data_IF_924683886100
#
_entry.id   IF_924683886100
#
_cell.length_a   1.000
_cell.length_b   1.000
_cell.length_c   1.000
_cell.angle_alpha   90.00
_cell.angle_beta   90.00
_cell.angle_gamma   90.00
#
_symmetry.space_group_name_H-M   'P 1'
#
loop_
_entity.id
_entity.type
_entity.pdbx_description
1 polymer ?
#
# COMPACT_ATOMS: atom_id res chain seq x y z
N UNK A 1 -6.42 2.37 -1.44
CA UNK A 1 -5.22 2.57 -1.78
C UNK A 1 -5.31 3.26 -3.38
N UNK A 2 -5.21 4.70 -3.16
CA UNK A 2 -4.85 4.66 -4.81
C UNK A 2 -3.72 4.17 -5.23
N UNK A 3 -4.43 3.84 -6.33
CA UNK A 3 -3.04 2.97 -7.27
C UNK A 3 -2.88 4.43 -7.90
N UNK A 4 -1.38 4.53 -7.72
CA UNK A 4 -0.54 5.41 -8.66
C UNK A 4 -0.04 4.73 -9.59
N UNK A 5 -0.99 4.86 -10.82
CA UNK A 5 -0.75 4.25 -12.08
C UNK A 5 0.00 4.99 -12.90
N UNK A 6 1.45 4.57 -12.52
CA UNK A 6 2.51 5.98 -13.23
C UNK A 6 2.68 4.47 -14.61
N UNK A 7 1.83 4.67 -15.88
CA UNK A 7 1.83 3.49 -16.37
C UNK A 7 1.92 4.53 -17.86
N UNK A 8 3.25 4.96 -18.51
CA UNK A 8 2.60 5.29 -19.93
C UNK A 8 4.28 5.27 -20.19
N UNK A 9 4.44 4.18 -20.89
CA UNK A 9 5.43 3.67 -21.66
C UNK A 9 5.17 4.13 -23.27
N UNK A 10 5.29 5.40 -23.43
CA UNK A 10 5.62 5.83 -25.17
C UNK A 10 6.30 6.58 -25.02
N UNK A 11 7.19 7.51 -26.04
CA UNK A 11 8.05 7.70 -26.71
C UNK A 11 8.36 9.82 -26.87
N UNK A 12 6.86 10.03 -25.50
CA UNK A 12 6.77 11.39 -24.94
C UNK A 12 7.69 11.53 -23.80
N UNK A 13 8.57 12.89 -23.90
CA UNK A 13 9.27 13.41 -22.60
C UNK A 13 7.84 13.18 -21.71
N UNK A 14 8.10 13.21 -20.35
CA UNK A 14 7.44 12.91 -19.05
C UNK A 14 6.97 14.34 -18.80
N UNK A 15 5.94 15.12 -19.11
CA UNK A 15 4.93 16.28 -18.40
C UNK A 15 5.22 15.90 -16.99
N UNK A 16 5.80 16.16 -16.05
CA UNK A 16 5.34 16.23 -14.59
C UNK A 16 4.43 16.86 -14.50
N UNK A 17 3.18 16.60 -14.68
CA UNK A 17 2.16 17.19 -14.12
C UNK A 17 1.86 17.21 -12.71
N UNK A 18 2.48 18.20 -11.89
CA UNK A 18 2.06 18.68 -10.46
C UNK A 18 0.63 17.97 -10.23
N UNK A 19 0.34 17.30 -9.24
CA UNK A 19 -1.03 17.51 -9.20
C UNK A 19 -1.05 18.26 -7.86
N UNK A 20 -2.64 19.47 -7.80
CA UNK A 20 -2.37 20.06 -7.06
C UNK A 20 -2.22 19.68 -5.56
N UNK A 21 -1.84 20.25 -4.82
CA UNK A 21 -2.48 19.56 -3.18
C UNK A 21 -3.83 19.39 -2.59
N UNK A 22 -4.71 20.30 -3.23
CA UNK A 22 -5.91 19.55 -2.88
C UNK A 22 -5.99 18.32 -3.49
N UNK A 23 -6.19 18.35 -4.78
CA UNK A 23 -6.44 16.98 -5.09
C UNK A 23 -5.88 15.46 -4.38
N UNK A 24 -4.74 16.12 -4.24
CA UNK A 24 -3.70 14.85 -3.44
C UNK A 24 -4.53 14.77 -1.86
N UNK A 25 -4.60 15.72 -0.84
CA UNK A 25 -5.85 15.89 -0.24
C UNK A 25 -6.96 15.20 -0.01
N UNK A 26 -7.95 15.33 -1.10
CA UNK A 26 -9.45 14.52 -1.53
C UNK A 26 -9.14 13.12 -1.69
N UNK A 27 -7.75 12.58 -2.31
CA UNK A 27 -7.34 11.35 -2.76
C UNK A 27 -6.50 10.56 -1.22
N UNK A 28 -6.16 11.42 -0.15
CA UNK A 28 -5.64 11.09 0.75
C UNK A 28 -6.63 10.84 1.95
N UNK A 29 -7.67 11.62 1.55
CA UNK A 29 -8.97 11.73 2.06
C UNK A 29 -9.95 10.02 2.20
N UNK A 30 -10.15 10.03 0.59
CA UNK A 30 -10.88 8.52 0.11
C UNK A 30 -10.26 7.87 0.27
N UNK A 31 -8.80 7.27 0.14
CA UNK A 31 -8.17 5.84 0.37
C UNK A 31 -8.25 6.37 2.37
N UNK A 32 -8.24 6.56 2.95
CA UNK A 32 -8.28 6.66 4.47
C UNK A 32 -9.89 6.09 4.55
N UNK A 33 -10.57 6.86 4.26
CA UNK A 33 -12.35 6.35 4.83
C UNK A 33 -12.75 5.56 3.88
N UNK A 34 -12.49 5.11 2.79
CA UNK A 34 -13.01 3.86 2.03
C UNK A 34 -11.65 2.54 2.33
N UNK A 35 -10.58 2.35 3.22
CA UNK A 35 -10.33 1.49 3.27
C UNK A 35 -10.79 0.66 4.49
N UNK A 36 -10.48 -0.57 4.74
CA UNK A 36 -10.72 -1.30 5.68
C UNK A 36 -9.80 -1.09 6.99
N UNK A 37 -11.01 -1.24 8.24
CA UNK A 37 -10.83 -0.49 9.64
C UNK A 37 -10.24 -1.68 10.41
N UNK A 38 -10.34 -1.33 11.63
CA UNK A 38 -9.71 -2.19 12.89
C UNK A 38 -11.33 -2.35 13.22
N UNK A 39 -11.10 -4.09 13.50
CA UNK A 39 -12.81 -4.73 14.36
C UNK A 39 -13.44 -5.23 12.50
N UNK A 40 -12.75 -4.57 11.23
CA UNK A 40 -13.78 -5.46 10.16
C UNK A 40 -13.21 -6.47 10.23
N UNK A 41 -14.09 -7.71 9.80
CA UNK A 41 -13.57 -9.02 9.61
C UNK A 41 -13.71 -9.60 8.53
N UNK A 42 -12.30 -9.97 7.90
CA UNK A 42 -11.89 -10.31 6.73
C UNK A 42 -11.57 -11.84 6.63
N UNK A 43 -12.62 -12.84 5.56
CA UNK A 43 -12.10 -13.90 5.15
C UNK A 43 -10.42 -13.81 4.82
N UNK A 44 -9.65 -15.17 4.96
CA UNK A 44 -8.77 -15.43 4.04
C UNK A 44 -8.09 -14.46 2.61
N UNK A 45 -9.28 -15.44 1.60
CA UNK A 45 -8.78 -15.15 0.47
C UNK A 45 -8.92 -13.27 0.26
N UNK A 46 -9.81 -12.72 1.12
CA UNK A 46 -9.88 -11.52 1.11
C UNK A 46 -8.33 -11.12 1.56
N UNK A 47 -7.95 -11.01 3.15
CA UNK A 47 -6.66 -11.27 3.23
C UNK A 47 -5.26 -11.44 2.37
N UNK A 48 -5.19 -12.40 1.58
CA UNK A 48 -4.74 -12.48 0.51
C UNK A 48 -4.80 -11.51 -0.87
N UNK A 49 -5.52 -11.16 -1.00
CA UNK A 49 -5.88 -10.07 -1.76
C UNK A 49 -5.53 -8.81 -1.68
N UNK A 50 -5.61 -8.30 -0.23
CA UNK A 50 -5.15 -7.19 0.33
C UNK A 50 -3.67 -7.02 -0.08
N UNK A 51 -2.71 -8.08 0.71
CA UNK A 51 -1.24 -7.95 0.48
C UNK A 51 -1.17 -8.10 -0.87
N UNK A 52 -1.68 -9.05 -2.17
CA UNK A 52 -1.30 -8.84 -3.18
C UNK A 52 -1.42 -7.90 -3.85
N UNK A 53 -2.38 -6.97 -3.60
CA UNK A 53 -2.58 -5.45 -3.94
C UNK A 53 -1.79 -4.46 -3.38
N UNK A 54 -1.53 -4.83 -2.41
CA UNK A 54 -0.28 -4.19 -1.45
C UNK A 54 1.32 -3.96 -2.33
N UNK A 55 1.72 -5.60 -3.03
CA UNK A 55 2.52 -5.68 -3.27
C UNK A 55 2.71 -5.10 -4.11
N UNK A 56 1.51 -4.73 -5.21
CA UNK A 56 1.74 -4.23 -6.95
C UNK A 56 1.76 -2.12 -6.72
N UNK A 57 1.66 -2.34 -4.96
CA UNK A 57 2.39 -0.56 -5.12
C UNK A 57 3.48 0.19 -5.47
N UNK A 58 3.65 1.16 -5.75
CA UNK A 58 4.83 1.65 -5.52
C UNK A 58 5.28 1.95 -4.27
N UNK A 59 4.69 2.35 -3.25
CA UNK A 59 5.18 2.19 -1.88
C UNK A 59 4.17 1.13 -1.23
N UNK A 60 4.84 0.47 -1.21
CA UNK A 60 3.52 -1.00 -0.73
C UNK A 60 3.87 -0.89 1.02
N UNK A 61 4.84 -0.11 1.33
CA UNK A 61 5.10 -0.35 3.16
C UNK A 61 4.71 0.76 3.67
N UNK A 62 4.45 1.78 3.35
CA UNK A 62 3.78 3.64 3.34
C UNK A 62 2.22 3.70 3.03
N UNK A 63 1.81 4.13 3.72
CA UNK A 63 0.23 4.88 3.66
C UNK A 63 0.13 6.04 2.81
N UNK A 64 -0.96 6.75 2.15
CA UNK A 64 -1.01 7.21 2.08
C UNK A 64 -0.64 8.66 2.50
N UNK A 65 -0.97 8.56 3.97
CA UNK A 65 -0.33 9.69 4.76
C UNK A 65 0.91 9.70 5.67
N UNK A 66 2.16 8.50 4.90
CA UNK A 66 2.86 8.39 5.57
C UNK A 66 3.35 7.70 6.97
N UNK A 67 1.91 6.59 7.12
CA UNK A 67 2.34 5.80 7.98
C UNK A 67 2.92 4.67 7.40
N UNK A 68 3.61 4.02 8.45
CA UNK A 68 4.42 2.36 7.62
C UNK A 68 2.45 1.44 7.88
N UNK A 69 2.62 0.50 6.60
CA UNK A 69 1.76 0.19 6.29
C UNK A 69 1.87 -1.51 6.88
N UNK A 70 3.29 -1.88 7.05
CA UNK A 70 3.82 -3.63 7.89
C UNK A 70 4.92 -2.79 8.60
N UNK A 71 5.00 -4.09 9.57
CA UNK A 71 6.43 -3.99 10.18
C UNK A 71 6.71 -5.97 10.24
N UNK A 72 7.91 -5.71 10.09
CA UNK A 72 8.68 -6.87 10.37
C UNK A 72 8.32 -7.35 11.46
N UNK A 73 7.87 -8.36 11.95
CA UNK A 73 7.65 -9.15 13.19
C UNK A 73 8.79 -10.14 14.16
N UNK A 74 9.61 -10.93 13.15
CA UNK A 74 10.56 -11.85 13.05
C UNK A 74 11.68 -11.61 12.03
N UNK A 75 12.95 -12.41 12.52
CA UNK A 75 14.05 -12.54 11.64
C UNK A 75 14.12 -14.19 11.08
N UNK A 76 13.52 -14.80 10.37
CA UNK A 76 13.20 -16.45 9.98
C UNK A 76 14.91 -16.86 10.39
N UNK A 77 15.73 -16.12 10.04
CA UNK A 77 17.12 -16.92 9.92
C UNK A 77 17.60 -17.37 11.40
N UNK A 78 16.95 -16.26 12.67
CA UNK A 78 17.30 -16.40 13.92
C UNK A 78 16.46 -17.64 14.43
N UNK A 79 15.33 -18.01 13.82
CA UNK A 79 14.12 -19.23 14.29
C UNK A 79 14.93 -20.58 13.73
N UNK A 80 16.20 -20.89 14.34
CA UNK A 80 16.42 -22.47 14.67
C UNK A 80 15.46 -23.06 15.11
N UNK A 81 14.82 -24.01 13.78
CA UNK A 81 13.42 -25.20 14.36
C UNK A 81 13.77 -25.90 15.16
N UNK A 82 13.67 -25.88 16.88
CA UNK A 82 14.20 -26.96 17.48
C UNK A 82 14.71 -26.28 18.90
N UNK A 83 14.37 -25.47 19.26
CA UNK A 83 14.65 -24.85 20.61
C UNK A 83 12.98 -24.98 21.36
N UNK A 84 12.50 -25.75 21.76
CA UNK A 84 11.23 -26.04 22.77
C UNK A 84 11.51 -27.33 23.61
#
# INVERSE_FOLDING_TARGET
MVRQCGSYGTNAAPVRGVIPSTIHHILKYKACHGAIRFGDLLSQEQCCELVHGLSQCRLPFQCAHGRPSMVPLAHMQLYAPGQT
#
